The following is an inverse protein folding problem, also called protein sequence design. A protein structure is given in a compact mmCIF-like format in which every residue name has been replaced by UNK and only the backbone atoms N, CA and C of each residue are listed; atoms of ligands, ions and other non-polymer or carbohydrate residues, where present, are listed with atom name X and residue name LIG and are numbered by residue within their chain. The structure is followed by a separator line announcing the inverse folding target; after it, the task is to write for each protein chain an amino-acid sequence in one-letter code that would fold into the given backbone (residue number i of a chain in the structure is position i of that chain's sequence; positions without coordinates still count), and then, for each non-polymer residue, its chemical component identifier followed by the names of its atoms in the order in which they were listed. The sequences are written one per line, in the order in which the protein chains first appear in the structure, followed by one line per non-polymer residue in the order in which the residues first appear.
data_IF_023870587971
#
_entry.id   IF_023870587971
#
_cell.length_a   1.000
_cell.length_b   1.000
_cell.length_c   1.000
_cell.angle_alpha   90.00
_cell.angle_beta   90.00
_cell.angle_gamma   90.00
#
_symmetry.space_group_name_H-M   'P 1'
#
loop_
_entity.id
_entity.type
_entity.pdbx_description
1 polymer ?
#
# COMPACT_ATOMS: atom_id res chain seq x y z
N UNK A 1 9.31 -23.78 -10.20
CA UNK A 1 8.61 -22.87 -9.23
C UNK A 1 7.55 -22.48 -10.14
N UNK A 2 6.23 -21.97 -9.29
CA UNK A 2 5.22 -21.16 -9.97
C UNK A 2 5.19 -20.15 -9.93
N UNK A 3 4.51 -19.32 -11.09
CA UNK A 3 4.89 -17.63 -11.35
C UNK A 3 4.07 -17.41 -10.54
N UNK A 4 4.53 -16.30 -9.93
CA UNK A 4 3.62 -15.36 -8.91
C UNK A 4 2.33 -14.92 -9.72
N UNK A 5 2.21 -14.73 -10.69
CA UNK A 5 0.90 -15.23 -10.98
C UNK A 5 -0.29 -15.85 -11.03
N UNK A 6 0.33 -17.46 -11.19
CA UNK A 6 -0.74 -18.38 -11.04
C UNK A 6 -0.99 -18.27 -9.32
N UNK A 7 -0.48 -17.82 -8.62
CA UNK A 7 -0.53 -17.76 -7.06
C UNK A 7 -2.01 -16.90 -6.47
N UNK A 8 -1.77 -15.43 -6.74
CA UNK A 8 -2.70 -15.02 -6.36
C UNK A 8 -3.90 -15.24 -7.06
N UNK A 9 -3.86 -16.12 -8.31
CA UNK A 9 -5.26 -16.31 -8.88
C UNK A 9 -5.58 -18.00 -8.24
N UNK A 10 -4.93 -18.97 -7.36
CA UNK A 10 -4.85 -19.77 -6.48
C UNK A 10 -5.51 -19.84 -5.28
N UNK A 11 -4.68 -18.18 -4.45
CA UNK A 11 -5.29 -17.65 -2.86
C UNK A 11 -6.78 -17.51 -3.39
N UNK A 12 -6.76 -16.47 -5.00
CA UNK A 12 -8.77 -15.87 -4.54
C UNK A 12 -9.31 -17.08 -4.93
N UNK A 13 -8.96 -17.97 -5.52
CA UNK A 13 -9.87 -19.24 -5.83
C UNK A 13 -9.84 -19.98 -4.39
N UNK A 14 -8.83 -20.21 -3.61
CA UNK A 14 -9.69 -20.98 -2.70
C UNK A 14 -10.09 -20.13 -1.18
N UNK A 15 -9.47 -18.59 -1.24
CA UNK A 15 -11.17 -17.98 -0.40
C UNK A 15 -12.17 -17.60 -1.12
N UNK A 16 -12.73 -18.19 -2.42
CA UNK A 16 -13.91 -18.30 -3.18
C UNK A 16 -14.33 -19.30 -2.69
N UNK A 17 -14.01 -20.66 -2.36
CA UNK A 17 -13.83 -21.95 -2.11
C UNK A 17 -14.32 -22.13 -0.44
N UNK A 18 -13.83 -21.61 -0.05
CA UNK A 18 -13.76 -21.44 1.59
C UNK A 18 -13.87 -19.89 2.19
N UNK A 19 -14.69 -19.16 2.07
CA UNK A 19 -14.95 -17.70 3.09
C UNK A 19 -14.54 -17.42 4.03
N UNK A 20 -13.86 -17.17 4.50
CA UNK A 20 -13.15 -16.29 6.00
C UNK A 20 -12.10 -17.53 6.18
N UNK A 21 -12.04 -18.26 5.74
CA UNK A 21 -11.18 -19.46 6.09
C UNK A 21 -9.55 -19.18 5.95
N UNK A 22 -9.25 -18.07 5.13
CA UNK A 22 -7.93 -17.28 4.89
C UNK A 22 -7.47 -16.46 5.40
N UNK A 23 -6.38 -16.16 6.30
CA UNK A 23 -6.27 -15.44 7.90
C UNK A 23 -5.47 -14.58 6.74
N UNK A 24 -5.37 -13.06 6.95
CA UNK A 24 -4.64 -11.75 6.18
C UNK A 24 -4.01 -10.57 7.34
N UNK A 25 -2.76 -10.82 7.45
CA UNK A 25 -2.60 -9.98 8.52
C UNK A 25 -1.88 -8.46 7.94
N UNK A 26 -2.72 -7.80 8.37
CA UNK A 26 -2.55 -6.47 8.23
C UNK A 26 -1.95 -5.46 9.47
N UNK A 27 -0.93 -4.24 9.04
CA UNK A 27 -0.48 -3.52 9.50
C UNK A 27 -0.98 -2.13 10.61
N UNK A 28 -1.94 -2.96 11.36
CA UNK A 28 -2.95 -2.29 12.59
C UNK A 28 -4.58 -1.86 11.50
N UNK A 29 -5.28 -1.41 12.15
CA UNK A 29 -6.39 -0.62 11.88
C UNK A 29 -6.82 0.23 11.46
N UNK A 30 -7.70 0.58 10.57
CA UNK A 30 -7.74 2.08 9.65
C UNK A 30 -6.90 2.60 9.27
N UNK A 31 -5.71 1.86 9.01
CA UNK A 31 -4.59 2.11 8.25
C UNK A 31 -4.36 1.55 7.25
N UNK A 32 -3.53 1.98 6.01
CA UNK A 32 -3.42 2.18 4.46
C UNK A 32 -3.64 0.43 4.49
N UNK A 33 -3.20 -0.89 4.71
CA UNK A 33 -2.82 -2.04 4.76
C UNK A 33 -4.65 -2.82 4.73
N UNK A 34 -5.06 -1.72 5.98
CA UNK A 34 -6.54 -2.30 5.89
C UNK A 34 -7.51 -2.00 4.59
N UNK A 35 -7.15 -1.10 4.68
CA UNK A 35 -7.87 -0.11 3.44
C UNK A 35 -7.66 -1.01 2.20
N UNK A 36 -6.30 -1.26 1.88
CA UNK A 36 -5.49 -2.16 0.86
C UNK A 36 -6.83 -3.95 0.75
N UNK A 37 -6.86 -4.10 2.23
CA UNK A 37 -7.32 -5.49 2.61
C UNK A 37 -9.13 -6.05 2.13
N UNK A 38 -9.62 -5.00 2.26
CA UNK A 38 -10.82 -4.03 2.11
C UNK A 38 -11.29 -4.01 0.64
N UNK A 39 -10.45 -2.86 -0.15
CA UNK A 39 -10.37 -2.69 -1.72
C UNK A 39 -9.89 -4.27 -2.30
N UNK A 40 -8.87 -4.52 -1.85
CA UNK A 40 -9.12 -6.38 -2.36
C UNK A 40 -9.79 -7.44 -2.11
N UNK A 41 -10.89 -7.29 -0.97
CA UNK A 41 -11.92 -8.02 -0.57
C UNK A 41 -13.18 -8.12 -1.50
N UNK A 42 -13.36 -6.58 -1.94
CA UNK A 42 -14.01 -6.09 -2.57
C UNK A 42 -13.66 -6.27 -4.69
N UNK A 43 -12.73 -5.94 -4.72
CA UNK A 43 -12.35 -6.04 -5.88
C UNK A 43 -12.12 -7.14 -6.17
N UNK A 44 -11.84 -8.57 -5.30
CA UNK A 44 -11.57 -10.01 -5.87
C UNK A 44 -12.94 -10.90 -5.63
N UNK A 45 -14.01 -9.95 -4.70
CA UNK A 45 -15.51 -10.56 -4.49
C UNK A 45 -15.14 -11.76 -3.55
N UNK A 46 -13.71 -11.64 -2.68
CA UNK A 46 -13.78 -13.06 -1.73
C UNK A 46 -13.51 -11.95 -0.38
N UNK A 47 -13.79 -13.38 0.91
CA UNK A 47 -14.29 -12.81 2.52
C UNK A 47 -12.88 -13.53 3.09
N UNK A 48 -12.22 -12.95 3.84
CA UNK A 48 -10.89 -13.23 4.91
C UNK A 48 -10.80 -12.63 5.72
N UNK A 49 -10.32 -13.51 6.72
CA UNK A 49 -10.31 -13.21 8.39
C UNK A 49 -9.03 -12.07 8.39
N UNK A 50 -8.77 -11.16 8.75
CA UNK A 50 -7.97 -9.89 8.69
C UNK A 50 -7.59 -10.04 9.98
N UNK A 51 -5.99 -10.26 10.38
CA UNK A 51 -5.63 -10.16 11.59
C UNK A 51 -4.76 -8.91 11.71
N UNK A 52 -5.12 -7.86 12.89
CA UNK A 52 -4.34 -6.95 12.78
C UNK A 52 -3.02 -7.17 13.52
N UNK A 53 -1.70 -6.43 13.48
CA UNK A 53 -0.30 -6.62 13.78
C UNK A 53 -0.01 -5.39 14.27
N UNK A 54 0.90 -5.32 15.47
CA UNK A 54 1.66 -4.30 15.82
C UNK A 54 2.84 -4.06 14.46
N UNK A 55 2.30 -3.49 13.44
CA UNK A 55 3.48 -3.04 12.47
C UNK A 55 4.10 -4.33 11.55
N UNK A 56 4.76 -3.89 10.92
CA UNK A 56 5.08 -4.67 9.56
C UNK A 56 6.18 -5.40 10.21
N UNK A 57 7.30 -5.29 10.89
CA UNK A 57 8.07 -6.66 11.14
C UNK A 57 7.54 -7.69 12.06
N UNK A 58 6.56 -7.46 12.89
CA UNK A 58 4.80 -8.65 13.37
C UNK A 58 4.37 -9.38 12.39
N UNK A 59 3.87 -8.77 11.19
CA UNK A 59 3.56 -9.24 10.30
C UNK A 59 4.38 -10.50 9.92
N UNK A 60 5.45 -10.17 9.30
CA UNK A 60 6.85 -11.26 8.84
C UNK A 60 7.01 -11.98 9.83
N UNK A 61 6.86 -11.68 10.82
CA UNK A 61 7.04 -12.79 12.06
C UNK A 61 6.09 -13.67 12.01
N UNK A 62 4.83 -13.13 11.87
CA UNK A 62 3.40 -14.37 11.69
C UNK A 62 3.40 -14.86 10.32
N UNK A 63 3.68 -14.64 9.36
CA UNK A 63 3.67 -14.89 7.99
C UNK A 63 5.00 -16.07 8.09
N UNK A 64 6.03 -16.25 8.50
CA UNK A 64 7.14 -16.91 8.81
C UNK A 64 7.12 -18.21 9.39
N UNK A 65 6.24 -17.88 10.78
CA UNK A 65 5.67 -18.36 11.89
C UNK A 65 4.66 -19.41 11.36
N UNK A 66 4.23 -19.18 10.30
CA UNK A 66 3.00 -20.27 9.68
C UNK A 66 1.83 -19.71 10.49
N UNK A 67 1.38 -18.56 10.97
CA UNK A 67 -0.08 -18.20 12.37
C UNK A 67 -1.10 -17.58 11.28
N UNK A 68 -0.29 -17.14 10.09
CA UNK A 68 -1.60 -16.30 9.12
C UNK A 68 -0.77 -16.93 7.73
N UNK A 69 -2.38 -17.34 6.95
CA UNK A 69 -1.78 -17.29 5.18
C UNK A 69 -1.18 -16.58 4.40
N UNK A 70 -1.33 -15.35 4.66
CA UNK A 70 -0.50 -13.95 4.22
C UNK A 70 -0.71 -12.78 4.45
N UNK A 71 -0.19 -11.83 4.17
CA UNK A 71 -0.15 -10.79 5.15
C UNK A 71 0.22 -9.34 4.04
N UNK A 72 -0.10 -7.60 4.06
CA UNK A 72 -0.02 -6.94 3.68
C UNK A 72 1.63 -6.41 4.67
N UNK A 73 2.48 -6.23 3.83
CA UNK A 73 3.80 -5.32 4.16
C UNK A 73 4.23 -3.98 3.30
N UNK A 74 5.10 -2.91 3.90
CA UNK A 74 5.56 -2.47 2.63
C UNK A 74 6.46 -2.98 2.43
N UNK A 75 6.95 -2.37 0.87
CA UNK A 75 7.70 -2.89 -0.29
C UNK A 75 9.07 -2.84 0.31
N UNK A 76 9.91 -1.83 0.99
CA UNK A 76 11.32 -1.96 1.49
C UNK A 76 11.45 -2.54 2.73
N UNK A 77 10.51 -3.30 3.12
CA UNK A 77 9.98 -4.45 4.74
C UNK A 77 10.04 -5.66 3.57
N UNK A 78 9.70 -5.18 2.64
CA UNK A 78 9.81 -6.98 1.87
C UNK A 78 11.09 -7.49 1.13
N UNK A 79 11.46 -6.01 0.25
CA UNK A 79 12.86 -6.18 0.20
C UNK A 79 13.75 -6.44 0.57
N UNK A 80 14.03 -5.98 2.32
CA UNK A 80 14.59 -6.06 3.37
C UNK A 80 15.23 -7.49 3.86
N UNK A 81 14.15 -8.22 4.07
CA UNK A 81 13.90 -9.35 3.92
C UNK A 81 14.37 -10.60 3.02
N UNK A 82 14.82 -11.85 3.34
CA UNK A 82 14.67 -13.25 2.48
C UNK A 82 13.54 -13.89 2.97
N UNK A 83 13.26 -14.01 3.62
CA UNK A 83 12.02 -14.92 4.07
C UNK A 83 10.67 -14.51 3.79
N UNK A 84 10.52 -14.37 2.25
CA UNK A 84 8.72 -14.02 1.79
C UNK A 84 8.85 -14.28 0.49
N UNK A 85 7.92 -14.54 -0.13
CA UNK A 85 7.71 -14.23 -1.44
C UNK A 85 6.33 -13.14 -1.67
N UNK A 86 6.95 -12.33 -2.64
CA UNK A 86 5.61 -11.29 -2.92
C UNK A 86 4.72 -11.87 -3.79
N UNK A 87 3.39 -11.70 -3.74
CA UNK A 87 2.51 -12.45 -4.79
C UNK A 87 1.52 -11.49 -5.66
N UNK A 88 1.72 -9.84 -5.11
CA UNK A 88 1.49 -8.82 -6.25
C UNK A 88 1.46 -7.71 -5.11
N UNK A 89 1.47 -6.43 -6.15
CA UNK A 89 1.47 -5.10 -5.34
C UNK A 89 0.04 -4.46 -5.50
N UNK A 90 -0.39 -3.93 -3.92
CA UNK A 90 -1.20 -2.69 -4.68
C UNK A 90 -1.10 -1.75 -5.23
N UNK A 91 -0.28 -1.40 -6.18
CA UNK A 91 0.28 -0.01 -6.78
C UNK A 91 -0.69 -0.42 -8.08
N UNK A 92 -1.02 0.61 -8.86
CA UNK A 92 -1.41 0.72 -10.46
C UNK A 92 -0.02 0.31 -11.26
N UNK A 93 1.03 0.37 -11.07
CA UNK A 93 1.79 -0.22 -11.99
C UNK A 93 2.96 -0.83 -11.07
N UNK A 94 4.15 -1.67 -11.94
CA UNK A 94 4.87 -2.89 -10.92
C UNK A 94 6.00 -1.34 -10.48
N UNK A 95 6.77 -1.96 -9.52
CA UNK A 95 7.71 -1.13 -8.42
C UNK A 95 9.41 -1.57 -9.84
N UNK A 96 10.23 -0.53 -9.65
CA UNK A 96 11.49 -0.86 -10.22
C UNK A 96 12.31 -1.67 -8.75
N UNK A 97 11.91 -1.62 -7.80
CA UNK A 97 12.34 -1.94 -6.81
C UNK A 97 11.67 -4.09 -6.56
N UNK A 98 10.54 -4.31 -7.35
CA UNK A 98 10.70 -5.18 -7.24
C UNK A 98 9.70 -5.44 -8.70
N UNK A 99 10.55 -5.69 -10.16
CA UNK A 99 10.15 -5.50 -11.15
C UNK A 99 9.41 -6.74 -11.60
N UNK A 100 9.76 -7.86 -11.14
CA UNK A 100 9.23 -9.74 -11.34
C UNK A 100 7.51 -9.44 -10.62
N UNK A 101 7.16 -8.53 -9.80
CA UNK A 101 6.15 -8.61 -8.73
C UNK A 101 4.94 -7.76 -9.20
N UNK A 102 3.94 -8.52 -9.75
CA UNK A 102 2.80 -8.41 -10.75
C UNK A 102 2.22 -7.41 -9.69
N UNK A 103 1.19 -6.21 -10.64
CA UNK A 103 0.23 -5.74 -9.71
C UNK A 103 -1.33 -6.75 -9.40
N UNK A 104 -2.28 -6.30 -8.50
CA UNK A 104 -3.25 -6.77 -8.57
C UNK A 104 -4.23 -6.49 -9.91
N UNK A 105 -3.93 -5.00 -10.16
CA UNK A 105 -4.53 -5.11 -11.55
C UNK A 105 -4.42 -5.61 -12.71
N UNK A 106 -2.92 -6.45 -13.05
CA UNK A 106 -2.61 -7.19 -13.75
C UNK A 106 -3.53 -8.47 -13.82
N UNK A 107 -4.26 -8.37 -12.43
CA UNK A 107 -4.16 -9.77 -12.10
C UNK A 107 -6.19 -9.86 -12.31
N UNK A 108 -6.68 -8.87 -12.93
CA UNK A 108 -7.80 -7.84 -13.09
C UNK A 108 -8.88 -7.45 -11.31
N UNK A 109 -7.75 -7.28 -10.62
CA UNK A 109 -8.71 -6.93 -9.42
C UNK A 109 -7.95 -6.13 -9.28
N UNK A 110 -9.22 -4.38 -9.54
CA UNK A 110 -9.04 -3.00 -9.21
C UNK A 110 -8.79 -2.67 -7.82
N UNK A 111 -7.27 -2.71 -7.73
CA UNK A 111 -6.27 -2.02 -6.51
C UNK A 111 -5.52 -1.33 -6.66
N UNK A 112 -5.38 0.25 -6.19
CA UNK A 112 -5.01 1.42 -6.21
C UNK A 112 -4.94 1.89 -4.94
N UNK A 113 -3.81 1.23 -4.38
CA UNK A 113 -3.51 2.28 -2.97
C UNK A 113 -2.59 2.43 -2.61
N UNK A 114 -1.27 2.96 -2.73
CA UNK A 114 -0.21 3.30 -3.01
C UNK A 114 -0.17 4.55 -1.35
N UNK A 115 1.17 4.46 -0.52
CA UNK A 115 0.98 5.38 0.43
C UNK A 115 1.83 6.17 -0.27
N UNK A 116 0.95 7.94 0.19
CA UNK A 116 2.04 8.75 0.28
C UNK A 116 2.41 9.12 1.49
N UNK A 117 3.61 9.71 1.77
CA UNK A 117 4.00 10.79 2.48
C UNK A 117 3.69 12.19 2.20
N UNK A 118 2.75 12.79 3.02
CA UNK A 118 2.38 14.44 2.95
C UNK A 118 3.18 15.12 3.70
N UNK A 119 3.38 16.57 3.83
CA UNK A 119 3.92 17.36 4.49
C UNK A 119 2.71 18.23 4.79
N UNK A 120 2.03 18.58 5.62
CA UNK A 120 0.99 19.38 5.95
C UNK A 120 1.99 21.14 6.58
N UNK A 121 1.58 21.70 6.51
CA UNK A 121 1.54 22.99 7.14
C UNK A 121 0.26 23.90 7.59
N UNK A 122 0.46 24.88 8.87
CA UNK A 122 -0.68 25.38 9.21
C UNK A 122 -1.32 26.42 8.06
N UNK A 123 -2.68 26.52 8.33
CA UNK A 123 -3.50 27.56 7.42
C UNK A 123 -3.27 28.96 7.42
N UNK A 124 -2.78 29.40 6.31
CA UNK A 124 -2.83 30.94 6.74
C UNK A 124 -1.44 31.38 6.88
N UNK A 125 -0.15 30.60 6.33
CA UNK A 125 1.46 30.98 6.25
C UNK A 125 1.37 31.92 5.30
N UNK A 126 2.50 32.71 5.32
CA UNK A 126 2.77 33.91 4.37
C UNK A 126 2.82 33.50 3.37
N UNK A 127 2.69 34.16 2.23
CA UNK A 127 3.03 33.41 1.28
C UNK A 127 4.58 33.17 0.66
N UNK A 128 5.49 33.87 1.31
CA UNK A 128 7.18 33.68 1.08
C UNK A 128 7.13 32.83 1.84
N UNK A 129 6.90 32.91 2.69
CA UNK A 129 7.36 30.99 3.55
C UNK A 129 6.86 30.11 2.74
N UNK A 130 5.97 30.01 2.41
CA UNK A 130 4.97 28.99 1.95
C UNK A 130 5.75 28.37 0.52
N UNK A 131 6.34 29.75 -0.36
CA UNK A 131 7.39 29.39 -1.25
C UNK A 131 8.40 29.29 -1.16
N UNK A 132 8.84 29.54 -0.27
CA UNK A 132 10.56 28.91 0.38
C UNK A 132 10.02 27.26 0.96
N UNK A 133 9.16 26.91 1.43
CA UNK A 133 9.19 25.62 1.67
C UNK A 133 9.55 24.88 0.77
N UNK A 134 8.10 25.15 -0.30
CA UNK A 134 7.79 24.15 -1.63
C UNK A 134 8.74 24.43 -2.40
N UNK A 135 9.57 25.52 -2.65
CA UNK A 135 10.83 25.21 -3.28
C UNK A 135 12.35 24.32 -2.70
N UNK A 136 12.20 24.31 -1.16
CA UNK A 136 13.35 23.64 -0.81
C UNK A 136 12.52 22.22 -0.69
N UNK A 137 11.82 21.69 -0.32
CA UNK A 137 11.47 20.60 -0.38
C UNK A 137 11.49 19.95 -1.99
N UNK A 138 11.19 20.47 -2.96
CA UNK A 138 11.04 20.08 -4.09
C UNK A 138 12.88 19.46 -4.47
N UNK A 139 13.69 20.89 -4.02
CA UNK A 139 14.97 19.88 -4.44
C UNK A 139 15.69 19.62 -3.63
N UNK A 140 15.11 19.28 -2.25
CA UNK A 140 15.43 17.38 -1.39
C UNK A 140 14.91 17.03 -2.08
N UNK A 141 13.63 16.42 -2.67
CA UNK A 141 13.39 15.46 -3.08
C UNK A 141 13.87 15.58 -4.32
N UNK A 142 14.41 15.72 -5.30
CA UNK A 142 15.42 15.77 -6.57
C UNK A 142 17.02 15.80 -6.07
N UNK A 143 17.03 15.82 -4.55
CA UNK A 143 18.40 15.27 -4.35
C UNK A 143 18.96 14.04 -4.55
N UNK A 144 20.62 14.03 -4.76
CA UNK A 144 20.54 12.51 -4.89
C UNK A 144 20.59 11.70 -3.66
N UNK A 145 20.89 12.49 -2.80
CA UNK A 145 21.23 11.93 -0.92
C UNK A 145 19.54 11.37 -0.45
N UNK A 146 18.40 12.13 -1.20
CA UNK A 146 17.36 11.70 -0.95
C UNK A 146 16.56 10.58 -1.69
N UNK A 147 16.51 10.55 -3.33
CA UNK A 147 16.74 9.67 -3.83
C UNK A 147 17.11 8.01 -3.57
N UNK A 148 18.64 8.21 -3.29
CA UNK A 148 18.95 7.65 -2.97
C UNK A 148 18.65 6.98 -1.61
N UNK A 149 18.32 7.56 -0.19
CA UNK A 149 17.73 7.15 0.85
C UNK A 149 16.48 6.23 0.50
N UNK A 150 15.46 7.27 -0.50
CA UNK A 150 14.05 6.80 -0.75
C UNK A 150 14.57 5.23 -1.34
N UNK A 151 15.12 5.09 -2.56
CA UNK A 151 15.23 3.82 -3.26
C UNK A 151 15.96 2.56 -2.20
N UNK A 152 17.07 3.07 -1.34
CA UNK A 152 17.41 1.70 -0.38
C UNK A 152 16.23 1.42 0.72
N UNK A 153 15.02 2.24 0.67
CA UNK A 153 13.83 1.86 1.73
C UNK A 153 13.20 1.01 0.39
N UNK A 154 12.93 0.83 -0.47
CA UNK A 154 12.18 0.66 -1.39
C UNK A 154 11.14 1.75 -2.07
N UNK A 155 11.33 2.61 -2.21
CA UNK A 155 10.45 3.92 -2.14
C UNK A 155 10.52 5.14 -3.52
N UNK A 156 9.44 5.21 -4.30
CA UNK A 156 10.54 6.45 -5.29
C UNK A 156 10.60 7.40 -4.27
N UNK A 157 11.23 8.49 -5.32
CA UNK A 157 11.07 9.86 -4.53
C UNK A 157 10.49 10.98 -5.78
N UNK A 158 9.22 10.73 -5.52
CA UNK A 158 8.32 11.81 -6.10
C UNK A 158 7.37 13.18 -5.14
N UNK A 159 7.83 14.25 -6.31
CA UNK A 159 7.07 15.47 -5.94
C UNK A 159 5.94 15.60 -6.48
N UNK A 160 4.85 16.39 -5.49
CA UNK A 160 3.89 16.38 -6.16
C UNK A 160 3.46 17.80 -5.00
N UNK A 161 2.82 18.82 -5.75
CA UNK A 161 2.12 20.02 -4.71
C UNK A 161 1.39 20.57 -5.85
N UNK A 162 0.45 21.74 -4.87
CA UNK A 162 -0.40 22.94 -5.48
C UNK A 162 -1.47 22.23 -5.57
N UNK A 163 -2.14 22.60 -7.12
CA UNK A 163 -3.73 21.76 -7.36
C UNK A 163 -3.18 20.26 -7.75
N UNK A 164 -2.49 20.04 -8.24
CA UNK A 164 -2.17 18.28 -8.82
C UNK A 164 -1.89 17.55 -7.52
N UNK A 165 -1.63 18.01 -5.96
CA UNK A 165 -1.70 17.32 -4.88
C UNK A 165 -3.16 17.20 -4.24
N UNK A 166 -3.41 18.59 -4.65
CA UNK A 166 -4.73 18.49 -3.81
C UNK A 166 -5.94 17.84 -4.71
N UNK A 167 -6.16 18.01 -5.53
CA UNK A 167 -6.99 16.65 -6.30
C UNK A 167 -6.86 15.16 -6.05
N UNK A 168 -4.99 14.45 -5.67
CA UNK A 168 -4.78 13.26 -5.13
C UNK A 168 -5.65 13.10 -4.31
N UNK A 169 -4.80 14.12 -3.54
CA UNK A 169 -5.62 13.73 -1.81
C UNK A 169 -7.21 13.81 -1.92
N UNK A 170 -7.96 14.37 -2.57
CA UNK A 170 -9.14 14.43 -2.97
C UNK A 170 -9.64 13.19 -3.50
N UNK A 171 -9.08 12.93 -4.62
CA UNK A 171 -9.34 11.58 -5.32
C UNK A 171 -8.99 10.35 -4.18
N UNK A 172 -8.28 10.60 -3.51
CA UNK A 172 -7.92 9.60 -2.48
C UNK A 172 -9.04 9.33 -1.38
N UNK A 173 -9.23 10.77 -0.67
CA UNK A 173 -10.54 10.84 0.22
C UNK A 173 -11.77 10.17 -0.10
N UNK A 174 -11.84 10.41 -1.32
CA UNK A 174 -13.13 9.99 -1.77
C UNK A 174 -13.61 8.79 -1.59
N UNK A 175 -12.20 7.87 -2.75
CA UNK A 175 -12.41 6.64 -2.38
C UNK A 175 -12.67 5.52 -1.65
N UNK A 176 -11.55 6.40 -0.30
CA UNK A 176 -11.38 5.77 0.89
C UNK A 176 -12.78 5.54 1.40
N UNK A 177 -13.41 7.18 1.66
CA UNK A 177 -14.86 7.35 2.20
C UNK A 177 -15.54 6.64 2.22
N UNK A 178 -15.55 5.95 0.46
CA UNK A 178 -16.87 5.53 -0.39
C UNK A 178 -16.57 3.87 0.09
N UNK A 179 -15.40 3.16 0.51
CA UNK A 179 -15.00 1.77 0.90
C UNK A 179 -14.84 2.17 2.60
N UNK A 180 -15.33 3.07 3.19
CA UNK A 180 -15.37 3.07 4.62
C UNK A 180 -16.50 2.60 4.92
N UNK A 181 -17.50 3.30 4.58
CA UNK A 181 -18.88 3.36 4.14
C UNK A 181 -19.77 2.00 3.94
N UNK A 182 -19.23 1.48 2.82
CA UNK A 182 -19.41 0.26 2.18
C UNK A 182 -18.99 -1.16 3.11
N UNK A 183 -18.16 -0.89 3.99
CA UNK A 183 -18.13 -1.92 5.23
C UNK A 183 -18.53 -1.51 6.54
N UNK A 184 -19.45 -0.69 6.61
CA UNK A 184 -19.60 0.07 7.87
C UNK A 184 -18.92 0.95 9.19
N UNK A 185 -17.80 1.23 8.38
CA UNK A 185 -16.55 1.84 9.39
C UNK A 185 -16.63 3.19 9.43
N UNK A 186 -17.63 3.90 8.99
CA UNK A 186 -17.94 5.33 9.48
C UNK A 186 -19.60 5.42 8.74
N UNK A 187 -19.59 6.69 9.45
CA UNK A 187 -21.24 7.13 8.96
C UNK A 187 -21.51 7.90 7.39
#
# INVERSE_FOLDING_TARGET
GLSSVAEVGKAVAAAKEAPGTMTLAITGTMGAAHLAALQMMDGAGIEVTLVPTQGGANTVARIAGGHVTAGLIGLGLYTSQDNGRALALTADARSDFAPDVPTFSEKGIPLDLATARIIVAPAGLPEDALAYLRSTLEKVTESEGFITASAEQGQGAIWQDGEALEASVKAMEESITGLLRKYELID
#
